data_IF_565317641183
#
_entry.id   IF_565317641183
#
_cell.length_a   1.000
_cell.length_b   1.000
_cell.length_c   1.000
_cell.angle_alpha   90.00
_cell.angle_beta   90.00
_cell.angle_gamma   90.00
#
_symmetry.space_group_name_H-M   'P 1'
#
loop_
_entity.id
_entity.type
_entity.pdbx_description
1 polymer ?
#
# COMPACT_ATOMS: atom_id res chain seq x y z
N UNK A 1 5.17 -0.58 3.52
CA UNK A 1 4.58 -0.34 1.79
C UNK A 1 4.27 0.79 1.82
N UNK A 2 4.15 0.69 0.32
CA UNK A 2 3.91 2.02 -0.73
C UNK A 2 3.43 2.10 -1.99
N UNK A 3 3.04 2.78 -2.07
CA UNK A 3 1.90 2.58 -3.49
C UNK A 3 2.17 3.82 -3.89
N UNK A 4 2.45 4.04 -5.21
CA UNK A 4 3.08 5.50 -6.06
C UNK A 4 1.57 5.46 -6.40
N UNK A 5 1.17 7.05 -6.78
CA UNK A 5 0.05 7.12 -7.52
C UNK A 5 -1.47 7.43 -6.90
N UNK A 6 -1.88 7.06 -6.27
CA UNK A 6 -2.52 6.41 -4.88
C UNK A 6 -2.53 7.05 -3.60
N UNK A 7 -3.36 7.69 -3.10
CA UNK A 7 -3.90 7.81 -1.36
C UNK A 7 -4.60 6.88 -1.35
N UNK A 8 -3.81 5.79 -0.14
CA UNK A 8 -5.07 4.98 0.05
C UNK A 8 -5.58 4.75 2.10
N UNK A 9 -6.56 4.21 2.33
CA UNK A 9 -6.82 4.49 3.98
C UNK A 9 -7.05 2.73 4.35
N UNK A 10 -6.51 2.82 5.85
CA UNK A 10 -6.68 0.65 5.97
C UNK A 10 -7.56 1.47 7.13
N UNK A 11 -8.23 0.15 6.57
CA UNK A 11 -9.80 -0.24 6.70
C UNK A 11 -9.74 -1.01 7.73
N UNK A 12 -8.23 -2.17 7.62
CA UNK A 12 -8.66 -3.02 8.56
C UNK A 12 -7.53 -3.77 8.79
N UNK A 13 -6.73 -3.88 10.15
CA UNK A 13 -5.53 -4.15 10.75
C UNK A 13 -5.96 -5.68 11.31
N UNK A 14 -4.86 -6.73 11.18
CA UNK A 14 -4.57 -7.62 11.65
C UNK A 14 -6.73 -8.67 12.39
N UNK A 15 -7.20 -8.37 11.18
CA UNK A 15 -8.61 -8.40 11.52
C UNK A 15 -9.66 -7.57 12.15
N UNK A 16 -8.85 -6.16 12.57
CA UNK A 16 -9.87 -4.90 13.41
C UNK A 16 -10.31 -4.14 12.94
N UNK A 17 -11.53 -3.44 12.38
CA UNK A 17 -11.83 -2.25 11.68
C UNK A 17 -10.36 -1.02 12.19
N UNK A 18 -10.59 -0.25 11.33
CA UNK A 18 -9.79 0.82 11.63
C UNK A 18 -10.37 1.89 11.18
N UNK A 19 -11.24 2.37 12.18
CA UNK A 19 -12.09 3.74 11.89
C UNK A 19 -11.59 4.72 11.42
N UNK A 20 -11.88 5.74 10.80
CA UNK A 20 -11.18 7.26 10.78
C UNK A 20 -9.85 7.08 10.38
N UNK A 21 -9.23 6.17 9.90
CA UNK A 21 -7.93 5.94 9.28
C UNK A 21 -7.58 7.16 8.55
N UNK A 22 -6.68 7.91 8.86
CA UNK A 22 -5.63 8.84 7.55
C UNK A 22 -5.77 8.29 6.21
N UNK A 23 -5.68 9.34 5.10
CA UNK A 23 -5.03 9.05 3.79
C UNK A 23 -3.89 9.23 4.15
N UNK A 24 -2.75 8.09 3.60
CA UNK A 24 -1.70 7.82 3.36
C UNK A 24 -1.29 7.53 1.86
N UNK A 25 0.13 7.04 1.43
CA UNK A 25 0.72 6.53 0.42
C UNK A 25 1.48 5.67 0.78
N UNK A 26 1.96 5.28 2.10
CA UNK A 26 2.92 4.62 2.80
C UNK A 26 2.29 4.08 3.94
N UNK A 27 3.03 2.65 4.77
CA UNK A 27 2.07 2.33 6.13
C UNK A 27 3.34 1.37 6.09
N UNK A 28 3.61 1.31 7.78
CA UNK A 28 4.95 0.24 8.62
C UNK A 28 3.88 -1.14 8.73
N UNK A 29 4.58 -2.19 8.06
CA UNK A 29 3.91 -3.55 8.10
C UNK A 29 4.85 -4.02 9.04
N UNK A 30 4.21 -5.15 9.99
CA UNK A 30 4.81 -5.63 10.67
C UNK A 30 5.32 -7.24 10.59
N UNK A 31 6.02 -8.24 10.79
CA UNK A 31 6.19 -9.24 10.36
C UNK A 31 4.61 -10.18 10.67
N UNK A 32 4.08 -10.88 10.01
CA UNK A 32 2.76 -11.89 10.40
C UNK A 32 1.34 -10.70 10.29
N UNK A 33 1.66 -9.56 10.33
CA UNK A 33 0.88 -8.17 10.04
C UNK A 33 0.12 -8.44 8.72
N UNK A 34 -0.93 -8.61 8.88
CA UNK A 34 -2.21 -8.41 7.91
C UNK A 34 -2.91 -7.04 7.93
N UNK A 35 -2.82 -5.95 6.45
CA UNK A 35 -3.52 -4.82 6.70
C UNK A 35 -4.74 -4.47 5.23
N UNK A 36 -5.81 -4.25 5.42
CA UNK A 36 -6.80 -4.57 4.54
C UNK A 36 -6.60 -2.80 4.10
N UNK A 37 -6.60 -2.39 2.52
CA UNK A 37 -6.25 -1.27 2.17
C UNK A 37 -7.31 -1.00 1.12
N UNK A 38 -7.97 0.31 1.08
CA UNK A 38 -8.82 0.84 -0.10
C UNK A 38 -8.67 2.10 -0.63
N UNK A 39 -8.66 2.20 -1.56
CA UNK A 39 -7.99 3.73 -2.17
C UNK A 39 -9.11 3.53 -3.85
N UNK A 40 -9.07 4.79 -4.68
CA UNK A 40 -10.06 4.63 -5.96
C UNK A 40 -8.66 4.86 -6.92
N UNK A 41 -8.67 3.59 -7.96
CA UNK A 41 -8.02 3.86 -8.57
C UNK A 41 -8.50 4.90 -10.41
N UNK A 42 -8.65 5.78 -10.06
CA UNK A 42 -9.09 6.83 -11.10
C UNK A 42 -7.66 7.20 -12.45
N UNK A 43 -6.37 7.18 -12.04
CA UNK A 43 -5.28 7.54 -12.65
C UNK A 43 -5.07 6.52 -13.82
N UNK A 44 -5.44 6.13 -15.18
CA UNK A 44 -4.76 5.17 -15.94
C UNK A 44 -3.14 5.04 -15.73
N UNK A 45 -2.43 3.93 -15.86
CA UNK A 45 -0.67 3.84 -15.61
C UNK A 45 -0.60 2.47 -14.68
N UNK A 46 0.66 2.37 -15.22
CA UNK A 46 1.50 1.33 -14.12
C UNK A 46 2.45 2.34 -13.13
N UNK A 47 1.48 1.88 -11.79
CA UNK A 47 1.68 2.10 -10.64
C UNK A 47 2.50 1.30 -9.72
N UNK A 48 3.76 1.91 -9.01
CA UNK A 48 4.71 0.72 -8.35
C UNK A 48 4.24 0.50 -6.92
N UNK A 49 4.20 -0.59 -6.61
CA UNK A 49 4.09 -1.12 -5.11
C UNK A 49 5.08 -2.09 -4.73
N UNK A 50 5.71 -1.30 -3.73
CA UNK A 50 6.73 -1.96 -3.12
C UNK A 50 6.87 -1.48 -1.51
N UNK A 51 8.57 -2.18 -1.41
CA UNK A 51 8.57 -2.06 0.29
C UNK A 51 9.30 -0.67 0.03
N UNK A 52 8.59 0.19 1.33
CA UNK A 52 9.83 1.56 1.13
C UNK A 52 11.30 1.66 1.34
N UNK A 53 11.47 0.24 2.71
CA UNK A 53 13.06 -0.18 2.76
C UNK A 53 13.91 -0.19 1.01
N UNK A 54 14.97 0.54 1.18
CA UNK A 54 15.37 0.76 -0.42
C UNK A 54 15.96 -0.80 -0.61
N UNK A 55 16.62 -0.85 0.40
CA UNK A 55 17.47 -2.41 0.35
C UNK A 55 16.63 -3.59 0.20
N UNK A 56 15.39 -3.22 0.37
CA UNK A 56 14.22 -4.63 0.49
C UNK A 56 13.64 -4.50 -1.09
N UNK A 57 13.50 -3.10 -1.39
CA UNK A 57 13.06 -2.81 -2.97
C UNK A 57 13.91 -2.79 -4.05
N UNK A 58 15.54 -2.75 -3.54
CA UNK A 58 16.65 -2.72 -4.67
C UNK A 58 16.38 -4.60 -4.44
N UNK A 59 16.80 -5.15 -3.63
CA UNK A 59 16.52 -6.95 -3.27
C UNK A 59 14.97 -7.63 -3.97
N UNK A 60 14.42 -6.30 -4.77
CA UNK A 60 13.20 -6.93 -5.50
C UNK A 60 11.93 -7.11 -5.40
N UNK A 61 11.66 -6.69 -3.73
CA UNK A 61 10.40 -6.43 -3.03
C UNK A 61 9.37 -5.81 -3.55
N UNK A 62 9.10 -5.26 -5.01
CA UNK A 62 8.38 -4.62 -5.80
C UNK A 62 7.27 -5.11 -6.62
N UNK A 63 5.85 -5.11 -6.89
CA UNK A 63 5.14 -5.32 -8.13
C UNK A 63 4.36 -4.28 -8.45
N UNK A 64 3.68 -4.00 -9.74
CA UNK A 64 2.73 -3.44 -10.73
C UNK A 64 1.68 -3.31 -10.24
N UNK A 65 0.62 -2.26 -10.02
CA UNK A 65 -0.56 -2.17 -10.65
C UNK A 65 -0.76 -1.29 -11.54
N UNK A 66 -1.64 -2.36 -12.68
CA UNK A 66 -1.75 -1.63 -13.47
C UNK A 66 -3.55 -1.22 -14.16
N UNK A 67 -3.74 0.16 -14.01
CA UNK A 67 -5.38 0.53 -14.02
C UNK A 67 -5.33 1.18 -16.13
N UNK A 68 -6.12 0.67 -16.23
CA UNK A 68 -6.90 0.54 -17.12
C UNK A 68 -8.04 0.91 -17.78
#
# INVERSE_FOLDING_TARGET
>A
MHLHGHHFRIVERNGRPVPDAPWRDGELMGSGETMRIAFVAEEPGKWLLHCHMLEHSAGGMMTWLRVT
#
